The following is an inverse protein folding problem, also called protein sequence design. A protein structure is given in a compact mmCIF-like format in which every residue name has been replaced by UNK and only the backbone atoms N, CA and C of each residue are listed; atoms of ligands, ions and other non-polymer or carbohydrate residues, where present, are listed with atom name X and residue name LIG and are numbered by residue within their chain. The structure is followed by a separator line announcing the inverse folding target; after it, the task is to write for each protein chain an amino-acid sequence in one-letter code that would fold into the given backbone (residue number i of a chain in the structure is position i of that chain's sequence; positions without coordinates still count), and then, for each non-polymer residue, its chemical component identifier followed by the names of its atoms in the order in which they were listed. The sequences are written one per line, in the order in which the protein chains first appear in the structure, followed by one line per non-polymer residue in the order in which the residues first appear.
data_IF_852324328831
#
_entry.id   IF_852324328831
#
_cell.length_a   1.000
_cell.length_b   1.000
_cell.length_c   1.000
_cell.angle_alpha   90.00
_cell.angle_beta   90.00
_cell.angle_gamma   90.00
#
_symmetry.space_group_name_H-M   'P 1'
#
loop_
_entity.id
_entity.type
_entity.pdbx_description
1 polymer ?
#
# COMPACT_ATOMS: atom_id res chain seq x y z
N UNK A 1 -7.96 3.84 -16.75
CA UNK A 1 -6.07 4.07 -15.78
C UNK A 1 -5.51 2.52 -16.21
N UNK A 2 -4.52 2.37 -16.46
CA UNK A 2 -3.55 0.81 -16.23
C UNK A 2 -3.55 0.53 -15.26
N UNK A 3 -3.79 -0.70 -14.41
CA UNK A 3 -3.92 -0.99 -12.85
C UNK A 3 -2.63 -0.58 -12.50
N UNK A 4 -1.05 -0.50 -13.07
CA UNK A 4 0.19 -0.24 -12.60
C UNK A 4 -0.22 1.32 -11.87
N UNK A 5 -0.62 2.42 -12.94
CA UNK A 5 -1.15 3.84 -12.32
C UNK A 5 -1.54 3.63 -10.91
N UNK A 6 -3.01 3.22 -10.92
CA UNK A 6 -3.84 2.62 -9.40
C UNK A 6 -2.53 2.04 -8.40
N UNK A 7 -1.92 1.84 -8.96
CA UNK A 7 -1.09 1.18 -7.74
C UNK A 7 -0.18 1.76 -7.25
N UNK A 8 0.66 2.59 -8.10
CA UNK A 8 1.40 3.39 -7.98
C UNK A 8 0.65 4.50 -7.16
N UNK A 9 -0.49 4.99 -7.14
CA UNK A 9 -1.09 6.28 -6.84
C UNK A 9 -1.32 5.59 -5.38
N UNK A 10 -1.78 4.59 -5.12
CA UNK A 10 -2.29 3.83 -3.93
C UNK A 10 -0.65 3.88 -2.68
N UNK A 11 0.40 3.43 -3.39
CA UNK A 11 1.10 3.23 -2.56
C UNK A 11 2.01 4.80 -1.96
N UNK A 12 1.99 5.89 -3.25
CA UNK A 12 1.80 7.32 -2.87
C UNK A 12 1.28 7.52 -1.72
N UNK A 13 -0.11 7.35 -1.46
CA UNK A 13 -0.99 7.70 -0.64
C UNK A 13 -0.70 6.89 0.63
N UNK A 14 -0.10 5.96 0.54
CA UNK A 14 0.13 4.83 1.44
C UNK A 14 1.70 5.81 2.53
N UNK A 15 2.13 6.15 1.69
CA UNK A 15 3.49 7.12 1.99
C UNK A 15 3.14 8.32 2.66
N UNK A 16 2.37 8.99 2.01
CA UNK A 16 1.73 10.25 2.61
C UNK A 16 0.72 9.71 3.33
N UNK A 17 0.63 8.66 4.46
CA UNK A 17 -0.05 8.39 5.13
C UNK A 17 -1.52 8.69 4.93
N UNK A 18 -2.41 9.22 3.54
CA UNK A 18 -3.64 9.22 3.10
C UNK A 18 -4.61 8.10 3.31
N UNK A 19 -4.91 7.57 4.30
CA UNK A 19 -5.69 6.91 4.44
C UNK A 19 -7.30 6.92 3.95
N UNK A 20 -7.75 8.11 3.68
CA UNK A 20 -9.51 8.31 2.76
C UNK A 20 -8.81 7.96 1.66
N UNK A 21 -7.68 8.32 0.76
CA UNK A 21 -7.35 8.03 -0.19
C UNK A 21 -7.17 6.70 -0.73
N UNK A 22 -6.12 5.98 -0.11
CA UNK A 22 -5.97 4.94 0.46
C UNK A 22 -7.01 4.10 0.36
N UNK A 23 -8.08 4.17 0.74
CA UNK A 23 -9.74 3.54 0.90
C UNK A 23 -10.23 3.57 -0.41
N UNK A 24 -10.30 4.93 -0.72
CA UNK A 24 -10.91 4.57 -2.47
C UNK A 24 -10.03 3.94 -3.10
N UNK A 25 -9.02 4.42 -3.27
CA UNK A 25 -8.04 3.58 -4.46
C UNK A 25 -8.45 2.10 -4.18
N UNK A 26 -8.37 1.57 -3.02
CA UNK A 26 -8.31 -0.03 -3.02
C UNK A 26 -9.86 -0.57 -3.34
N UNK A 27 -10.72 0.33 -3.24
CA UNK A 27 -11.97 -0.25 -3.78
C UNK A 27 -12.20 -0.62 -5.85
N UNK A 28 -10.78 0.13 -6.29
CA UNK A 28 -10.47 -0.01 -7.65
C UNK A 28 -9.24 -1.60 -7.06
N UNK A 29 -8.54 -2.22 -8.68
CA UNK A 29 -8.44 -3.53 -8.59
C UNK A 29 -6.39 -3.02 -8.84
N UNK A 30 -6.39 -2.71 -7.19
CA UNK A 30 -5.36 -2.27 -7.08
C UNK A 30 -4.47 -3.25 -6.19
N UNK A 31 -3.16 -3.68 -7.01
CA UNK A 31 -2.38 -4.69 -6.18
C UNK A 31 -1.77 -4.15 -5.15
N UNK A 32 -2.10 -5.52 -3.79
CA UNK A 32 -1.64 -5.04 -2.35
C UNK A 32 -0.04 -5.76 -2.53
N UNK A 33 0.30 -6.38 -3.29
CA UNK A 33 1.27 -7.43 -3.12
C UNK A 33 2.79 -6.51 -4.09
N UNK A 34 1.90 -5.51 -4.57
CA UNK A 34 2.91 -4.59 -5.61
C UNK A 34 4.05 -3.92 -4.94
N UNK A 35 5.52 -4.36 -5.00
CA UNK A 35 6.71 -3.54 -4.52
C UNK A 35 6.94 -2.99 -5.37
N UNK A 36 6.45 -1.39 -4.73
CA UNK A 36 6.93 -0.12 -5.17
C UNK A 36 8.40 0.34 -5.61
N UNK A 37 8.84 1.65 -5.35
CA UNK A 37 10.37 1.74 -5.22
C UNK A 37 10.62 1.52 -3.79
N UNK A 38 12.38 1.42 -4.23
CA UNK A 38 12.92 1.09 -2.83
C UNK A 38 12.48 -0.13 -2.66
N UNK A 39 12.28 -1.46 -2.65
CA UNK A 39 12.08 -2.35 -2.54
C UNK A 39 10.41 -2.60 -1.47
N UNK A 40 9.85 -1.70 -1.26
CA UNK A 40 8.75 -1.53 -0.23
C UNK A 40 7.28 -1.73 -0.56
N UNK A 41 6.75 -2.51 -0.32
CA UNK A 41 5.22 -2.67 -0.19
C UNK A 41 4.56 -1.23 0.11
N UNK A 42 2.80 -1.17 0.42
CA UNK A 42 2.62 -0.22 0.07
C UNK A 42 2.16 0.05 2.15
N UNK A 43 2.35 -1.64 2.46
CA UNK A 43 2.61 -1.62 3.85
C UNK A 43 4.08 -0.91 4.42
N UNK A 44 4.56 -1.36 4.05
CA UNK A 44 5.86 -1.24 4.66
C UNK A 44 5.95 0.51 4.27
N UNK A 45 5.98 0.86 3.15
CA UNK A 45 5.77 2.67 3.23
C UNK A 45 4.92 3.13 3.98
N UNK A 46 3.91 3.05 4.45
CA UNK A 46 2.96 3.21 5.72
C UNK A 46 3.19 2.58 6.54
N UNK A 47 3.90 2.21 7.11
CA UNK A 47 4.84 2.33 8.11
C UNK A 47 5.87 3.69 8.38
N UNK A 48 6.29 4.30 7.39
CA UNK A 48 7.25 4.87 7.32
C UNK A 48 6.67 6.33 7.85
N UNK A 49 4.96 6.35 7.40
CA UNK A 49 4.15 7.53 6.81
C UNK A 49 3.93 8.06 8.92
N UNK A 50 4.25 6.74 10.00
CA UNK A 50 4.31 7.22 11.44
C UNK A 50 2.27 7.30 11.59
N UNK A 51 1.47 6.92 10.31
CA UNK A 51 0.26 6.75 10.69
C UNK A 51 -0.70 5.64 11.35
N UNK A 52 -0.85 5.02 12.53
CA UNK A 52 -1.30 4.09 12.71
C UNK A 52 -2.65 3.91 12.43
N UNK A 53 -3.76 4.36 12.18
CA UNK A 53 -4.91 4.12 11.46
C UNK A 53 -4.49 3.44 10.09
N UNK A 54 -4.11 3.87 9.19
CA UNK A 54 -3.58 3.48 7.75
C UNK A 54 -3.08 1.86 8.05
N UNK A 55 -2.05 2.05 8.85
CA UNK A 55 -1.09 0.62 9.05
C UNK A 55 -2.40 -0.75 9.96
N UNK A 56 -2.91 -0.15 10.39
CA UNK A 56 -4.12 -0.70 11.22
C UNK A 56 -4.88 -1.40 10.26
N UNK A 57 -5.43 -0.43 9.64
CA UNK A 57 -6.16 -0.63 8.28
C UNK A 57 -5.67 -1.41 7.17
N UNK A 58 -4.45 -1.21 6.82
CA UNK A 58 -3.35 -2.33 5.51
C UNK A 58 -3.52 -3.62 6.12
N UNK A 59 -3.51 -3.42 7.27
CA UNK A 59 -3.58 -4.73 7.90
C UNK A 59 -4.59 -5.50 7.94
N UNK A 60 -5.52 -4.57 8.35
CA UNK A 60 -7.11 -5.64 8.29
C UNK A 60 -7.69 -5.56 6.71
N UNK A 61 -6.95 -5.02 6.03
CA UNK A 61 -7.01 -5.71 4.19
C UNK A 61 -6.18 -6.73 3.98
N UNK A 62 -5.22 -7.04 4.76
CA UNK A 62 -4.70 -8.48 4.27
C UNK A 62 -3.15 -8.08 3.06
N UNK A 63 -3.13 -6.26 3.66
CA UNK A 63 -1.98 -5.87 2.54
C UNK A 63 -0.89 -6.72 3.35
N UNK A 64 0.34 -7.64 2.47
CA UNK A 64 1.35 -8.23 3.00
C UNK A 64 2.79 -6.97 2.98
N UNK A 65 3.42 -7.07 3.88
CA UNK A 65 4.78 -6.31 4.02
C UNK A 65 6.00 -6.99 2.91
N UNK A 66 6.84 -6.55 2.73
CA UNK A 66 7.85 -7.24 1.45
C UNK A 66 8.64 -8.32 2.56
N UNK A 67 8.64 -8.62 3.59
CA UNK A 67 9.04 -9.30 4.40
C UNK A 67 7.97 -10.83 4.56
N UNK A 68 6.81 -10.15 3.71
CA UNK A 68 5.87 -11.49 3.93
C UNK A 68 5.56 -12.55 2.68
N UNK A 69 5.99 -10.80 1.39
CA UNK A 69 5.54 -11.83 0.21
C UNK A 69 6.59 -12.74 0.49
N UNK A 70 6.84 -13.82 -0.96
CA UNK A 70 7.62 -14.98 -1.17
C UNK A 70 9.49 -14.16 -1.83
N UNK A 71 10.12 -14.55 -1.99
CA UNK A 71 11.06 -14.39 -2.18
C UNK A 71 11.26 -14.76 -4.08
N UNK A 72 11.19 -13.81 -5.20
CA UNK A 72 10.85 -13.85 -6.22
C UNK A 72 12.05 -14.87 -6.70
#
# INVERSE_FOLDING_TARGET
MPADELTAAFWSACHGGQLSTARYLLSERVDLDWIGYGAATPLDIALTSRNEDLIAWLRTVGAPTRAELPPA
#
